data_IF_390790404654
#
_entry.id   IF_390790404654
#
_cell.length_a   1.000
_cell.length_b   1.000
_cell.length_c   1.000
_cell.angle_alpha   90.00
_cell.angle_beta   90.00
_cell.angle_gamma   90.00
#
_symmetry.space_group_name_H-M   'P 1'
#
loop_
_entity.id
_entity.type
_entity.pdbx_description
1 polymer ?
#
# COMPACT_ATOMS: atom_id res chain seq x y z
N UNK A 1 29.87 -17.49 2.26
CA UNK A 1 30.35 -16.18 1.19
C UNK A 1 30.13 -16.62 -0.35
N UNK A 2 28.77 -16.73 -0.84
CA UNK A 2 28.53 -17.15 -2.20
C UNK A 2 27.86 -15.62 -2.71
N UNK A 3 28.52 -15.21 -3.36
CA UNK A 3 27.87 -14.43 -4.36
C UNK A 3 27.40 -15.31 -5.46
N UNK A 4 26.12 -14.70 -5.88
CA UNK A 4 25.76 -14.83 -7.02
C UNK A 4 25.26 -13.79 -7.91
N UNK A 5 25.96 -13.33 -8.94
CA UNK A 5 26.09 -12.13 -9.65
C UNK A 5 24.49 -12.08 -10.68
N UNK A 6 24.09 -10.92 -11.03
CA UNK A 6 23.04 -10.91 -12.27
C UNK A 6 22.02 -12.02 -12.55
N UNK A 7 20.98 -11.44 -13.05
CA UNK A 7 20.02 -10.65 -14.25
C UNK A 7 19.13 -10.18 -14.48
N UNK A 8 19.00 -8.09 -14.86
CA UNK A 8 17.79 -7.71 -15.08
C UNK A 8 17.18 -8.50 -16.64
N UNK A 9 16.53 -8.75 -16.94
CA UNK A 9 15.45 -9.22 -17.87
C UNK A 9 14.12 -8.40 -18.04
N UNK A 10 14.05 -7.05 -18.54
CA UNK A 10 12.86 -6.53 -18.86
C UNK A 10 12.07 -7.18 -19.91
N UNK A 11 11.13 -7.81 -19.71
CA UNK A 11 10.35 -8.05 -21.17
C UNK A 11 8.99 -7.52 -20.91
N UNK A 12 9.12 -6.76 -21.52
CA UNK A 12 7.44 -5.92 -22.02
C UNK A 12 6.98 -6.80 -23.59
N UNK A 13 5.52 -7.28 -23.01
CA UNK A 13 4.93 -8.10 -24.03
C UNK A 13 3.55 -7.12 -24.20
N UNK A 14 3.29 -6.52 -24.94
CA UNK A 14 2.36 -6.14 -25.04
C UNK A 14 1.37 -6.72 -26.17
N UNK A 15 -0.26 -6.73 -25.75
CA UNK A 15 -1.28 -7.25 -26.52
C UNK A 15 -2.49 -6.52 -26.40
N UNK A 16 -2.24 -5.53 -27.96
CA UNK A 16 -3.64 -5.06 -28.06
C UNK A 16 -4.65 -5.98 -28.92
N UNK A 17 -6.20 -5.22 -28.62
CA UNK A 17 -6.99 -6.20 -29.30
C UNK A 17 -7.68 -4.45 -29.77
N UNK A 18 -7.56 -4.60 -31.10
CA UNK A 18 -8.70 -3.60 -31.54
C UNK A 18 -9.95 -4.29 -31.91
N UNK A 19 -10.98 -3.53 -31.85
CA UNK A 19 -12.46 -2.87 -32.79
C UNK A 19 -13.01 -1.52 -32.28
N UNK A 20 -12.55 -0.91 -33.03
CA UNK A 20 -13.85 -0.92 -34.71
C UNK A 20 -15.41 -0.21 -33.75
N UNK A 21 -15.99 0.69 -34.53
CA UNK A 21 -16.06 1.46 -35.47
C UNK A 21 -16.44 3.20 -35.33
N UNK A 22 -16.05 4.27 -36.07
CA UNK A 22 -16.85 4.38 -37.54
C UNK A 22 -16.10 5.81 -38.10
N UNK A 23 -15.90 5.74 -38.97
CA UNK A 23 -16.13 7.74 -39.61
C UNK A 23 -14.58 7.94 -40.61
N UNK A 24 -14.37 7.72 -41.72
CA UNK A 24 -13.75 7.73 -42.76
C UNK A 24 -13.96 9.28 -43.30
N UNK A 25 -13.20 9.93 -43.61
CA UNK A 25 -13.16 11.14 -44.04
C UNK A 25 -11.42 11.66 -44.44
N UNK A 26 -11.12 12.45 -45.58
CA UNK A 26 -9.81 12.08 -46.13
C UNK A 26 -8.47 13.34 -46.05
N UNK A 27 -7.34 13.22 -45.99
CA UNK A 27 -6.19 13.94 -46.78
C UNK A 27 -5.30 14.41 -46.11
N UNK A 28 -4.00 14.03 -46.44
CA UNK A 28 -2.79 14.55 -46.81
C UNK A 28 -1.83 14.49 -45.38
N UNK A 29 -0.52 13.84 -45.20
CA UNK A 29 0.42 14.02 -44.16
C UNK A 29 1.27 15.86 -43.94
N UNK A 30 0.56 15.78 -42.60
CA UNK A 30 1.16 16.83 -42.06
C UNK A 30 1.43 16.66 -40.75
N UNK A 31 2.42 16.47 -40.13
CA UNK A 31 3.03 16.51 -38.89
C UNK A 31 2.21 17.43 -38.07
N UNK A 32 2.18 17.13 -36.70
CA UNK A 32 1.84 18.07 -35.48
C UNK A 32 0.32 17.96 -34.90
N UNK A 33 0.27 17.24 -33.41
CA UNK A 33 -0.33 18.04 -32.50
C UNK A 33 -1.73 16.67 -32.58
N UNK A 34 -1.72 16.49 -31.16
CA UNK A 34 -3.12 16.04 -30.55
C UNK A 34 -3.37 14.37 -30.95
N UNK A 35 -3.84 12.91 -30.48
CA UNK A 35 -4.60 13.55 -28.79
C UNK A 35 -4.39 12.58 -27.64
N UNK A 36 -3.51 13.22 -26.50
CA UNK A 36 -3.62 12.40 -25.34
C UNK A 36 -4.69 11.98 -25.37
N UNK A 37 -4.87 10.82 -25.22
CA UNK A 37 -6.24 10.19 -24.77
C UNK A 37 -6.77 10.06 -23.28
N UNK A 38 -8.08 11.24 -23.52
CA UNK A 38 -8.27 11.96 -22.27
C UNK A 38 -9.41 10.99 -22.52
N UNK A 39 -9.03 9.85 -21.51
CA UNK A 39 -9.83 9.13 -20.38
C UNK A 39 -9.30 8.52 -19.30
N UNK A 40 -8.22 9.76 -18.87
CA UNK A 40 -8.20 9.69 -17.08
C UNK A 40 -9.74 10.63 -17.20
N UNK A 41 -10.33 9.54 -16.44
CA UNK A 41 -12.10 10.61 -15.10
C UNK A 41 -10.82 11.59 -14.76
N UNK A 42 -11.31 12.76 -14.55
CA UNK A 42 -11.03 13.63 -13.41
C UNK A 42 -11.02 13.15 -11.59
N UNK A 43 -9.94 12.00 -11.68
CA UNK A 43 -10.18 11.73 -10.00
C UNK A 43 -9.49 13.21 -10.16
N UNK A 44 -10.24 13.79 -8.63
CA UNK A 44 -9.66 15.03 -8.72
C UNK A 44 -8.45 14.73 -7.58
N UNK A 45 -7.04 15.42 -7.29
CA UNK A 45 -6.19 14.90 -7.41
C UNK A 45 -6.07 13.93 -6.02
N UNK A 46 -6.82 14.18 -4.92
CA UNK A 46 -7.27 13.47 -3.86
C UNK A 46 -7.16 11.67 -3.82
N UNK A 47 -8.19 11.36 -5.03
CA UNK A 47 -8.47 10.22 -5.74
C UNK A 47 -7.31 8.99 -5.83
N UNK A 48 -6.55 9.60 -6.60
CA UNK A 48 -4.82 9.57 -6.87
C UNK A 48 -3.90 9.15 -5.61
N UNK A 49 -3.86 10.06 -4.63
CA UNK A 49 -3.28 10.04 -3.98
C UNK A 49 -3.92 9.03 -2.67
N UNK A 50 -5.07 8.45 -2.79
CA UNK A 50 -5.55 7.69 -1.84
C UNK A 50 -5.29 5.78 -2.16
N UNK A 51 -4.88 6.00 -3.72
CA UNK A 51 -4.90 5.13 -4.54
C UNK A 51 -3.38 4.74 -4.27
N UNK A 52 -2.36 5.66 -4.59
CA UNK A 52 -1.10 5.31 -4.49
C UNK A 52 -0.65 5.24 -3.36
N UNK A 53 -1.36 5.78 -2.12
CA UNK A 53 -0.73 5.42 -0.60
C UNK A 53 -1.62 4.06 -0.37
N UNK A 54 -2.91 3.98 -0.48
CA UNK A 54 -3.09 1.94 -0.47
C UNK A 54 -2.39 1.42 -1.00
N UNK A 55 -2.07 1.54 -2.08
CA UNK A 55 -0.54 0.68 -2.58
C UNK A 55 0.44 0.50 -2.00
N UNK A 56 1.25 1.32 -1.31
CA UNK A 56 2.27 1.34 -0.39
C UNK A 56 1.97 0.95 0.90
N UNK A 57 1.20 0.79 1.43
CA UNK A 57 0.29 0.46 2.58
C UNK A 57 0.27 -0.76 3.07
N UNK A 58 -0.80 -1.71 1.01
CA UNK A 58 -0.71 -2.78 1.28
C UNK A 58 0.53 -3.62 1.17
N UNK A 59 1.42 -3.05 0.48
CA UNK A 59 2.87 -3.31 0.36
C UNK A 59 3.75 -3.73 1.92
N UNK A 60 3.71 -2.55 2.90
CA UNK A 60 4.03 -2.82 3.85
C UNK A 60 3.08 -3.73 5.13
N UNK A 61 2.06 -3.79 4.69
CA UNK A 61 1.05 -4.58 5.79
C UNK A 61 1.39 -6.33 5.25
N UNK A 62 1.22 -6.45 4.00
CA UNK A 62 2.31 -7.79 3.70
C UNK A 62 4.07 -7.88 4.26
N UNK A 63 4.76 -6.68 4.03
CA UNK A 63 6.31 -6.95 4.86
C UNK A 63 6.09 -7.50 6.14
N UNK A 64 5.03 -6.77 6.75
CA UNK A 64 5.17 -6.61 8.41
C UNK A 64 4.68 -8.07 8.62
N UNK A 65 3.73 -9.27 7.96
CA UNK A 65 3.42 -10.92 7.85
C UNK A 65 4.57 -11.00 7.77
N UNK A 66 5.42 -10.57 6.88
CA UNK A 66 6.72 -11.71 6.79
C UNK A 66 8.25 -11.73 7.59
N UNK A 67 7.73 -10.71 8.37
CA UNK A 67 8.78 -10.26 9.49
C UNK A 67 9.45 -11.36 10.10
N UNK A 68 10.73 -12.25 10.31
CA UNK A 68 10.88 -13.51 10.57
C UNK A 68 11.10 -13.02 12.30
N UNK A 69 10.25 -12.52 13.16
CA UNK A 69 10.37 -12.11 14.48
C UNK A 69 11.27 -13.71 15.54
N UNK A 70 11.22 -14.65 15.20
CA UNK A 70 12.14 -16.08 15.75
C UNK A 70 13.32 -15.82 15.50
N UNK A 71 13.88 -15.22 14.33
CA UNK A 71 15.11 -15.16 13.82
C UNK A 71 16.22 -13.53 14.13
N UNK A 72 15.27 -12.67 13.64
CA UNK A 72 15.33 -11.75 13.80
C UNK A 72 15.57 -11.08 15.42
N UNK A 73 14.81 -11.32 15.97
CA UNK A 73 13.78 -11.14 17.46
C UNK A 73 13.16 -9.56 16.93
N UNK A 74 12.61 -8.79 18.10
CA UNK A 74 11.90 -8.03 18.43
C UNK A 74 11.96 -6.55 17.39
N UNK A 75 13.37 -6.57 17.49
CA UNK A 75 14.37 -5.55 16.84
C UNK A 75 13.67 -5.08 14.67
N UNK A 76 13.80 -6.45 14.41
CA UNK A 76 13.84 -6.25 12.88
C UNK A 76 11.75 -5.68 12.92
N UNK A 77 10.96 -6.60 14.11
CA UNK A 77 9.35 -6.56 13.80
C UNK A 77 9.53 -4.79 14.24
N UNK A 78 9.77 -3.61 14.93
CA UNK A 78 10.28 -2.69 15.17
C UNK A 78 10.45 -1.33 13.82
N UNK A 79 11.00 -2.17 13.07
CA UNK A 79 11.76 -1.53 11.95
C UNK A 79 10.56 -1.64 10.67
N UNK A 80 10.26 -2.64 10.68
CA UNK A 80 8.92 -2.98 10.01
C UNK A 80 7.39 -2.28 10.20
N UNK A 81 7.37 -2.35 11.60
CA UNK A 81 5.98 -1.70 12.21
C UNK A 81 6.54 -0.43 12.02
N UNK A 82 7.71 0.33 12.17
CA UNK A 82 8.01 1.93 11.53
C UNK A 82 7.28 2.24 10.34
N UNK A 83 8.28 1.62 9.08
CA UNK A 83 7.45 1.82 7.81
C UNK A 83 5.57 1.43 7.29
N UNK A 84 5.32 0.23 8.16
CA UNK A 84 3.91 0.34 8.02
C UNK A 84 3.04 2.00 8.41
N UNK A 85 3.72 2.34 9.67
CA UNK A 85 3.00 3.46 10.75
C UNK A 85 3.47 4.62 9.51
N UNK A 86 4.21 4.77 9.00
CA UNK A 86 4.75 6.06 8.04
C UNK A 86 3.79 5.59 7.10
N UNK A 87 3.44 4.53 6.29
CA UNK A 87 2.36 4.65 5.43
C UNK A 87 1.11 4.33 5.93
N UNK A 88 0.92 3.70 6.79
CA UNK A 88 -0.97 4.33 7.75
C UNK A 88 -1.02 5.65 7.78
N UNK A 89 0.33 6.51 8.20
CA UNK A 89 -0.10 7.97 8.08
C UNK A 89 -0.31 8.48 6.76
N UNK A 90 0.24 8.44 5.78
CA UNK A 90 0.33 9.06 4.54
C UNK A 90 -1.24 7.83 3.93
N UNK A 91 -1.37 7.06 4.04
CA UNK A 91 -2.90 6.80 3.32
C UNK A 91 -3.73 7.52 4.67
N UNK A 92 -3.51 7.27 5.86
CA UNK A 92 -5.01 8.00 6.73
C UNK A 92 -5.06 9.45 6.33
N UNK A 93 -4.17 10.39 6.11
CA UNK A 93 -4.25 11.44 5.67
C UNK A 93 -4.74 12.02 4.61
N UNK A 94 -4.78 11.21 3.15
CA UNK A 94 -5.42 11.44 2.18
C UNK A 94 -6.59 10.78 2.56
N UNK A 95 -6.99 9.72 3.01
CA UNK A 95 -8.59 9.22 3.31
C UNK A 95 -9.40 9.77 4.49
N UNK A 96 -8.60 10.61 5.37
CA UNK A 96 -9.81 10.83 6.42
C UNK A 96 -10.96 11.91 5.89
N UNK A 97 -10.68 12.39 4.54
CA UNK A 97 -11.96 13.63 4.13
C UNK A 97 -13.26 12.74 3.93
N UNK A 98 -12.89 10.95 3.41
CA UNK A 98 -14.35 10.59 3.40
C UNK A 98 -14.44 9.15 4.51
N UNK A 99 -13.39 8.85 4.97
CA UNK A 99 -13.55 7.86 5.97
C UNK A 99 -12.68 8.03 7.20
N UNK A 100 -13.11 9.77 7.45
CA UNK A 100 -12.67 9.98 9.11
C UNK A 100 -12.76 9.23 10.26
N UNK A 101 -14.18 8.07 10.95
CA UNK A 101 -14.51 7.55 11.68
C UNK A 101 -13.11 6.34 11.69
N UNK A 102 -13.25 5.27 10.52
CA UNK A 102 -12.60 4.69 10.36
C UNK A 102 -11.08 4.81 10.31
N UNK A 103 -10.61 5.50 9.94
CA UNK A 103 -9.08 6.25 10.07
C UNK A 103 -9.33 6.02 11.71
N UNK A 104 -9.80 6.68 12.35
CA UNK A 104 -9.52 7.09 13.64
C UNK A 104 -9.58 6.03 14.40
N UNK A 105 -10.64 4.84 14.45
CA UNK A 105 -10.86 3.79 14.58
C UNK A 105 -9.11 2.51 14.13
N UNK A 106 -8.58 2.55 13.19
CA UNK A 106 -7.56 1.64 12.76
C UNK A 106 -6.53 2.83 13.56
N UNK A 107 -6.32 4.13 13.50
CA UNK A 107 -5.56 4.57 14.31
C UNK A 107 -5.06 4.35 16.06
N UNK A 108 -6.08 4.32 16.25
CA UNK A 108 -6.14 3.61 18.10
C UNK A 108 -5.72 2.31 18.05
N UNK A 109 -6.04 1.19 17.04
CA UNK A 109 -5.10 -0.14 16.83
C UNK A 109 -3.59 0.34 16.18
N UNK A 110 -3.37 1.23 15.72
CA UNK A 110 -1.83 1.51 16.01
C UNK A 110 -1.09 2.08 17.16
N UNK A 111 -1.73 2.36 17.71
CA UNK A 111 -1.09 3.05 18.76
C UNK A 111 -1.08 2.03 19.43
N UNK A 112 -2.01 0.96 19.72
CA UNK A 112 -2.34 -0.12 20.72
C UNK A 112 -0.78 -1.02 20.38
N UNK A 113 -0.77 -1.17 18.94
CA UNK A 113 0.49 -1.96 18.37
C UNK A 113 2.11 -1.57 19.09
N UNK A 114 1.93 0.18 18.94
CA UNK A 114 3.25 0.66 19.24
C UNK A 114 3.42 0.18 20.80
N UNK A 115 2.06 0.18 21.51
CA UNK A 115 2.25 0.46 23.01
C UNK A 115 2.75 -1.54 23.30
N UNK A 116 2.34 -2.10 22.46
CA UNK A 116 2.78 -3.31 22.55
C UNK A 116 4.31 -4.30 22.01
N UNK A 117 5.09 -3.44 21.24
CA UNK A 117 6.38 -3.47 20.91
C UNK A 117 6.63 -2.76 21.86
N UNK A 118 6.35 -1.82 22.05
CA UNK A 118 7.61 -1.31 23.82
C UNK A 118 7.46 -1.87 25.10
N UNK A 119 6.16 -2.50 25.37
CA UNK A 119 5.69 -3.70 26.32
C UNK A 119 6.81 -5.09 26.00
N UNK A 120 7.23 -5.32 24.80
CA UNK A 120 7.76 -6.35 23.94
C UNK A 120 9.78 -6.47 24.37
N UNK A 121 9.66 -5.27 24.08
CA UNK A 121 10.88 -4.88 23.60
C UNK A 121 11.82 -4.22 25.29
N UNK A 122 10.62 -3.75 26.32
CA UNK A 122 11.08 -3.44 27.50
C UNK A 122 11.43 -5.21 28.47
N UNK A 123 10.21 -5.75 28.16
CA UNK A 123 10.01 -7.18 28.66
C UNK A 123 9.63 -8.52 27.62
N UNK A 124 10.79 -8.96 27.13
CA UNK A 124 10.54 -9.88 26.30
C UNK A 124 10.10 -11.07 26.72
N UNK A 125 8.81 -11.85 26.52
CA UNK A 125 8.08 -12.97 26.92
C UNK A 125 7.19 -13.51 25.80
N UNK A 126 6.80 -14.46 26.03
CA UNK A 126 5.98 -15.38 25.71
C UNK A 126 4.32 -14.54 25.45
N UNK A 127 4.01 -14.20 26.70
CA UNK A 127 2.49 -13.06 26.77
C UNK A 127 3.05 -11.87 25.96
N UNK A 128 4.00 -10.84 26.28
CA UNK A 128 4.16 -9.79 25.87
C UNK A 128 4.10 -9.74 24.01
N UNK A 129 4.90 -11.29 23.83
CA UNK A 129 4.89 -11.38 22.19
C UNK A 129 3.57 -11.96 21.53
N UNK A 130 2.50 -12.21 21.99
CA UNK A 130 1.46 -13.14 21.57
C UNK A 130 0.00 -11.54 21.94
N UNK A 131 0.51 -11.09 22.94
CA UNK A 131 0.27 -9.72 22.90
C UNK A 131 0.09 -8.27 21.74
N UNK A 132 1.50 -8.39 21.09
CA UNK A 132 2.09 -7.84 19.90
C UNK A 132 1.11 -8.33 18.98
N UNK A 133 1.70 -9.82 18.69
CA UNK A 133 0.77 -10.27 17.69
C UNK A 133 -1.11 -10.47 17.22
N UNK A 134 -1.31 -10.36 18.92
CA UNK A 134 -2.59 -10.09 18.76
C UNK A 134 -3.19 -8.57 18.08
N UNK A 135 -2.40 -7.52 18.96
CA UNK A 135 -2.57 -6.09 18.19
C UNK A 135 -2.39 -5.48 16.89
N UNK A 136 -1.13 -6.30 15.92
CA UNK A 136 -0.84 -6.43 14.78
C UNK A 136 -1.86 -6.85 13.79
N UNK A 137 -2.69 -8.17 14.22
CA UNK A 137 -3.35 -9.14 13.52
C UNK A 137 -5.07 -8.11 13.45
N UNK A 138 -5.43 -7.04 14.58
CA UNK A 138 -5.89 -6.50 14.50
C UNK A 138 -6.25 -5.24 13.84
N UNK A 139 -4.77 -4.54 13.92
CA UNK A 139 -4.30 -3.63 13.18
C UNK A 139 -4.85 -3.78 11.62
N UNK A 140 -3.60 -4.77 10.83
CA UNK A 140 -3.79 -5.31 9.59
C UNK A 140 -4.81 -5.75 8.95
N UNK A 141 -5.78 -6.05 9.58
CA UNK A 141 -7.04 -6.31 9.65
C UNK A 141 -8.33 -5.40 9.52
N UNK A 142 -7.98 -4.65 10.03
CA UNK A 142 -9.05 -2.93 9.92
C UNK A 142 -8.10 -2.16 8.83
N UNK A 143 -7.13 -1.82 9.31
CA UNK A 143 -6.33 -1.38 7.87
C UNK A 143 -6.83 -2.13 6.38
N UNK A 144 -6.91 -2.71 6.49
CA UNK A 144 -6.59 -3.92 5.19
C UNK A 144 -8.01 -3.69 4.44
N UNK A 145 -9.21 -3.85 5.42
CA UNK A 145 -10.63 -3.64 5.28
C UNK A 145 -10.46 -2.21 4.74
N UNK A 146 -9.95 -0.86 5.67
CA UNK A 146 -10.37 0.33 4.83
C UNK A 146 -9.99 0.42 3.45
N UNK A 147 -8.42 -0.17 3.44
CA UNK A 147 -7.40 0.13 1.79
C UNK A 147 -8.29 -0.72 0.85
N UNK A 148 -9.63 -1.74 1.18
CA UNK A 148 -9.63 -2.68 0.25
C UNK A 148 -10.95 -1.79 -0.28
N UNK A 149 -11.46 -0.84 0.86
CA UNK A 149 -12.72 -0.09 0.53
C UNK A 149 -12.39 1.15 -0.39
N UNK A 150 -11.55 1.85 0.35
CA UNK A 150 -10.88 3.05 -0.83
C UNK A 150 -10.20 2.84 -1.70
N UNK A 151 -9.45 1.84 -1.69
CA UNK A 151 -9.23 1.04 -2.95
C UNK A 151 -10.29 0.63 -3.86
N UNK A 152 -11.42 0.66 -3.88
CA UNK A 152 -12.64 0.29 -4.90
C UNK A 152 -12.61 0.99 -5.80
N UNK A 153 -12.49 2.51 -5.62
CA UNK A 153 -12.64 3.55 -6.46
C UNK A 153 -11.43 4.20 -7.13
N UNK A 154 -10.18 3.26 -6.92
CA UNK A 154 -9.24 2.21 -7.75
C UNK A 154 -9.43 1.97 -9.00
#
# INVERSE_FOLDING_TARGET
MSKRVAAVLTLAVGVGLAACSSGSDSGTPAASTAASSAASSAASSGGAEVCDAAGDLRTSLAALGDVPVVQEGTAALGTAWTTVQDDWGQFADAARAEYGDQVEGVQAQADAVGQALDAAQADPSAGTLATTATAVSAFVQSAGGLVDEAGSGC
#
